data_IF_245463814236
#
_entry.id   IF_245463814236
#
_cell.length_a   1.000
_cell.length_b   1.000
_cell.length_c   1.000
_cell.angle_alpha   90.00
_cell.angle_beta   90.00
_cell.angle_gamma   90.00
#
_symmetry.space_group_name_H-M   'P 1'
#
loop_
_entity.id
_entity.type
_entity.pdbx_description
1 polymer ?
#
# COMPACT_ATOMS: atom_id res chain seq x y z
N UNK A 1 17.39 -4.65 22.83
CA UNK A 1 16.34 -4.86 23.16
C UNK A 1 15.53 -4.29 21.30
N UNK A 2 14.73 -5.27 20.74
CA UNK A 2 14.44 -4.73 20.01
C UNK A 2 13.17 -3.79 19.92
N UNK A 3 13.34 -2.92 19.23
CA UNK A 3 12.22 -1.47 19.10
C UNK A 3 10.70 -2.45 18.20
N UNK A 4 10.12 -1.90 19.32
CA UNK A 4 8.50 -2.19 18.64
C UNK A 4 8.56 -1.22 17.30
N UNK A 5 7.83 -1.37 16.14
CA UNK A 5 7.49 -0.62 14.87
C UNK A 5 6.24 -0.52 14.77
N UNK A 6 5.71 0.88 14.51
CA UNK A 6 4.20 0.84 13.99
C UNK A 6 4.10 0.69 12.97
N UNK A 7 3.17 0.58 12.88
CA UNK A 7 2.55 0.52 10.85
C UNK A 7 1.35 1.17 10.93
N UNK A 8 0.84 2.14 10.04
CA UNK A 8 -0.43 3.10 10.06
C UNK A 8 -0.62 2.33 9.16
N UNK A 9 -1.94 1.77 8.81
CA UNK A 9 -3.03 1.73 7.54
C UNK A 9 -3.49 2.99 6.80
N UNK A 10 -3.10 3.61 6.03
CA UNK A 10 -3.30 4.19 5.23
C UNK A 10 -4.15 4.34 3.70
N UNK A 11 -4.86 5.32 4.03
CA UNK A 11 -5.83 5.50 2.68
C UNK A 11 -5.86 6.26 1.39
N UNK A 12 -4.29 7.50 1.46
CA UNK A 12 -4.36 8.56 0.93
C UNK A 12 -2.64 8.45 0.66
N UNK A 13 -2.25 9.25 -0.53
CA UNK A 13 -0.93 9.88 0.00
C UNK A 13 -0.72 10.95 1.27
N UNK A 14 -2.06 11.58 1.26
CA UNK A 14 -2.11 12.27 2.16
C UNK A 14 -1.60 12.07 3.87
N UNK A 15 -2.61 10.76 3.70
CA UNK A 15 -2.47 9.59 5.35
C UNK A 15 -1.34 9.13 5.34
N UNK A 16 -0.20 8.76 4.48
CA UNK A 16 1.22 8.96 4.27
C UNK A 16 2.11 9.90 4.84
N UNK A 17 1.64 11.10 4.25
CA UNK A 17 2.52 12.13 4.75
C UNK A 17 2.71 12.15 6.19
N UNK A 18 0.68 12.27 6.77
CA UNK A 18 0.44 12.86 8.20
C UNK A 18 0.80 11.66 9.23
N UNK A 19 0.99 9.93 8.36
CA UNK A 19 1.89 9.08 9.33
C UNK A 19 2.96 9.40 9.66
N UNK A 20 4.04 9.87 8.40
CA UNK A 20 5.24 9.93 8.67
C UNK A 20 5.73 11.05 9.55
N UNK A 21 5.08 12.36 9.24
CA UNK A 21 4.93 13.32 10.40
C UNK A 21 4.76 13.23 11.68
N UNK A 22 3.90 12.21 11.92
CA UNK A 22 3.92 11.82 13.39
C UNK A 22 4.30 10.75 13.73
N UNK A 23 5.54 10.44 13.43
CA UNK A 23 6.73 9.53 13.75
C UNK A 23 6.22 7.65 13.39
N UNK A 24 5.09 7.47 12.20
CA UNK A 24 5.48 6.20 12.11
C UNK A 24 6.42 5.38 11.73
N UNK A 25 6.51 4.41 11.66
CA UNK A 25 7.85 3.50 11.42
C UNK A 25 7.51 2.98 9.81
N UNK A 26 6.25 2.73 9.77
CA UNK A 26 5.98 2.08 8.48
C UNK A 26 4.45 2.54 8.12
N UNK A 27 4.30 2.64 7.05
CA UNK A 27 2.71 2.70 6.80
C UNK A 27 3.03 1.98 5.61
N UNK A 28 1.36 1.42 5.03
CA UNK A 28 0.93 0.52 4.40
C UNK A 28 -0.39 1.69 3.41
N UNK A 29 -0.49 1.88 2.23
CA UNK A 29 -0.84 2.38 1.39
C UNK A 29 -1.98 1.71 0.64
N UNK A 30 -3.38 2.21 0.85
CA UNK A 30 -4.30 1.66 0.58
C UNK A 30 -4.92 2.36 -0.68
N UNK A 31 -6.21 2.40 -1.51
CA UNK A 31 -7.12 3.16 -1.67
C UNK A 31 -8.46 2.33 -1.24
N UNK A 32 -9.58 2.95 -1.10
CA UNK A 32 -10.85 2.85 -1.31
C UNK A 32 -10.78 2.07 0.59
N UNK A 33 -10.77 2.67 1.40
CA UNK A 33 -10.49 1.85 2.75
C UNK A 33 -12.33 1.50 3.09
N UNK A 34 -13.16 2.26 2.94
CA UNK A 34 -14.18 1.80 3.31
C UNK A 34 -14.75 0.35 2.13
N UNK A 35 -14.00 0.02 1.11
CA UNK A 35 -14.31 -1.86 0.66
C UNK A 35 -13.40 -2.32 1.57
N UNK A 36 -12.20 -1.79 2.45
CA UNK A 36 -11.58 -2.80 2.71
C UNK A 36 -10.16 -2.60 2.62
N UNK A 37 -9.58 -1.38 1.70
CA UNK A 37 -8.45 -1.36 1.19
C UNK A 37 -8.17 -2.32 -0.21
N UNK A 38 -8.03 -1.36 -1.45
CA UNK A 38 -7.33 -2.40 -2.40
C UNK A 38 -6.28 -1.43 -3.03
N UNK A 39 -5.98 -1.83 -4.20
CA UNK A 39 -4.58 -0.98 -4.77
C UNK A 39 -4.49 0.26 -5.19
N UNK A 40 -3.48 1.28 -4.65
CA UNK A 40 -3.36 2.32 -4.88
C UNK A 40 -3.10 2.52 -5.91
N UNK A 41 -3.14 3.69 -6.77
CA UNK A 41 -2.74 4.42 -7.64
C UNK A 41 -1.14 4.56 -7.98
N UNK A 42 -0.40 4.36 -8.77
CA UNK A 42 0.88 5.12 -8.72
C UNK A 42 1.17 6.21 -8.05
N UNK A 43 0.54 6.99 -8.64
CA UNK A 43 0.34 8.61 -8.32
C UNK A 43 0.45 8.58 -6.87
N UNK A 44 -0.75 7.80 -6.70
CA UNK A 44 -0.46 7.88 -5.10
C UNK A 44 0.66 7.35 -4.69
N UNK A 45 1.41 6.59 -5.18
CA UNK A 45 2.38 5.93 -4.27
C UNK A 45 3.60 6.83 -4.65
N UNK A 46 3.80 7.23 -5.46
CA UNK A 46 4.79 8.60 -6.11
C UNK A 46 4.79 9.35 -4.90
N UNK A 47 3.87 10.14 -5.05
CA UNK A 47 3.74 11.23 -3.81
C UNK A 47 4.07 10.96 -2.38
N UNK A 48 3.54 9.27 -1.84
CA UNK A 48 3.45 8.86 -0.74
C UNK A 48 5.13 8.29 -0.08
N UNK A 49 5.73 8.37 -1.33
CA UNK A 49 7.46 8.24 -1.09
C UNK A 49 8.21 9.27 -0.62
N UNK A 50 7.54 10.52 -0.81
CA UNK A 50 8.58 11.75 -0.53
C UNK A 50 8.50 11.63 0.57
N UNK A 51 7.80 11.17 1.32
CA UNK A 51 7.57 11.29 3.15
C UNK A 51 8.83 10.64 3.45
N UNK A 52 9.95 9.91 2.70
CA UNK A 52 10.63 8.87 3.58
C UNK A 52 10.52 8.28 4.35
N UNK A 53 9.44 7.46 4.73
CA UNK A 53 9.24 6.38 5.29
C UNK A 53 8.95 4.98 4.64
N UNK A 54 9.01 3.72 5.76
CA UNK A 54 9.17 2.33 5.07
C UNK A 54 7.75 2.20 4.10
N UNK A 55 7.22 1.92 3.55
CA UNK A 55 6.32 2.06 2.32
C UNK A 55 5.94 0.64 1.67
N UNK A 56 5.03 -0.06 2.27
CA UNK A 56 4.03 -0.80 1.72
C UNK A 56 2.91 -0.79 0.98
N UNK A 57 3.03 -1.40 -0.11
CA UNK A 57 1.52 -1.34 -0.78
C UNK A 57 0.52 -2.13 -0.69
N UNK A 58 -0.56 -2.16 -1.24
CA UNK A 58 -1.50 -2.74 -0.83
C UNK A 58 -1.93 -3.56 -2.04
N UNK A 59 -2.03 -4.62 -2.30
CA UNK A 59 -2.42 -5.19 -3.73
C UNK A 59 -3.79 -6.09 -3.44
N UNK A 60 -4.76 -5.65 -4.10
CA UNK A 60 -6.04 -5.88 -3.54
C UNK A 60 -6.77 -5.58 -5.21
N UNK A 61 -7.64 -6.43 -6.05
CA UNK A 61 -7.83 -5.92 -7.22
C UNK A 61 -8.97 -5.53 -7.52
N UNK A 62 -9.94 -6.33 -6.45
CA UNK A 62 -11.34 -5.66 -6.05
C UNK A 62 -11.61 -5.77 -4.77
N UNK A 63 -12.96 -5.50 -4.24
CA UNK A 63 -13.71 -5.96 -2.72
C UNK A 63 -14.19 -7.20 -3.01
N UNK A 64 -14.39 -8.07 -2.26
CA UNK A 64 -15.36 -8.79 -1.82
C UNK A 64 -14.58 -10.07 -1.37
N UNK A 65 -14.91 -11.63 -1.72
CA UNK A 65 -13.87 -12.19 -1.63
C UNK A 65 -12.03 -12.37 -1.81
N UNK A 66 -11.72 -13.32 -1.90
CA UNK A 66 -9.98 -13.28 -1.59
C UNK A 66 -9.79 -14.39 -2.87
N UNK A 67 -10.79 -15.06 -3.18
CA UNK A 67 -10.72 -15.96 -4.68
C UNK A 67 -10.74 -15.36 -5.91
N UNK A 68 -9.80 -15.06 -6.47
CA UNK A 68 -9.25 -14.41 -7.64
C UNK A 68 -9.58 -15.40 -8.60
N UNK A 69 -9.88 -14.46 -9.94
CA UNK A 69 -9.94 -15.41 -11.23
C UNK A 69 -8.48 -15.50 -11.99
N UNK A 70 -8.09 -16.12 -12.61
CA UNK A 70 -6.85 -16.04 -13.48
C UNK A 70 -6.87 -14.84 -13.86
N UNK A 71 -7.64 -13.70 -14.23
CA UNK A 71 -7.28 -12.43 -14.78
C UNK A 71 -7.28 -11.35 -13.76
N UNK A 72 -7.91 -12.01 -12.73
CA UNK A 72 -7.64 -11.37 -11.61
C UNK A 72 -6.22 -10.95 -11.06
N UNK A 73 -5.58 -12.40 -10.82
CA UNK A 73 -4.46 -12.98 -10.41
C UNK A 73 -3.26 -11.88 -11.49
N UNK A 74 -3.54 -12.36 -12.63
CA UNK A 74 -2.27 -11.21 -13.65
C UNK A 74 -2.66 -10.06 -13.10
N UNK A 75 -3.22 -9.52 -12.87
CA UNK A 75 -3.44 -8.04 -12.81
C UNK A 75 -2.95 -7.88 -11.22
N UNK A 76 -2.93 -8.56 -10.71
CA UNK A 76 -2.20 -8.23 -8.58
C UNK A 76 -0.75 -8.35 -9.01
N UNK A 77 -0.40 -9.73 -10.09
CA UNK A 77 1.26 -9.50 -10.38
C UNK A 77 1.61 -8.29 -11.20
N UNK A 78 0.89 -7.72 -11.95
CA UNK A 78 0.93 -6.87 -12.81
C UNK A 78 1.05 -5.44 -11.67
N UNK A 79 0.46 -5.71 -11.09
CA UNK A 79 0.56 -4.23 -10.08
C UNK A 79 1.86 -4.13 -9.49
N UNK A 80 2.00 -5.38 -8.93
CA UNK A 80 2.76 -5.47 -7.73
C UNK A 80 4.22 -5.09 -8.26
N UNK A 81 4.17 -5.37 -9.34
CA UNK A 81 5.44 -4.94 -10.13
C UNK A 81 5.76 -3.67 -10.50
N UNK A 82 4.55 -3.13 -10.67
CA UNK A 82 4.57 -1.96 -11.56
C UNK A 82 4.97 -0.93 -9.71
N UNK A 83 4.05 -1.54 -8.97
CA UNK A 83 4.24 -0.80 -7.32
C UNK A 83 5.56 -0.74 -6.63
N UNK A 84 6.24 -2.13 -6.98
CA UNK A 84 7.42 -2.10 -6.70
C UNK A 84 8.46 -1.13 -7.57
N UNK A 85 8.73 -1.37 -9.04
CA UNK A 85 9.00 -0.89 -9.27
C UNK A 85 9.03 1.04 -9.51
N UNK A 86 8.23 1.31 -8.97
CA UNK A 86 7.36 2.70 -8.58
C UNK A 86 8.28 3.23 -6.89
N UNK A 87 8.73 1.99 -6.54
CA UNK A 87 9.27 2.39 -5.25
C UNK A 87 8.73 2.49 -3.87
N UNK A 88 7.81 1.26 -3.61
CA UNK A 88 7.16 0.51 -2.69
C UNK A 88 8.38 -0.29 -2.03
N UNK A 89 8.77 0.02 -1.05
CA UNK A 89 9.57 -1.42 -0.37
C UNK A 89 9.05 -2.62 -0.46
N UNK A 90 7.79 -3.21 -0.48
CA UNK A 90 6.99 -4.53 0.21
C UNK A 90 5.31 -3.97 -0.55
N UNK A 91 5.05 -5.26 -0.57
CA UNK A 91 3.65 -5.63 -1.17
C UNK A 91 3.03 -6.33 -0.03
N UNK A 92 1.93 -6.18 0.35
CA UNK A 92 0.79 -6.44 1.38
C UNK A 92 -0.25 -7.01 0.19
N UNK A 93 -1.07 -8.31 0.55
CA UNK A 93 -1.86 -8.75 -0.20
C UNK A 93 -2.72 -10.02 0.73
N UNK A 94 -3.83 -9.98 0.14
CA UNK A 94 -5.33 -10.71 0.59
C UNK A 94 -6.12 -11.36 -0.25
#
# INVERSE_FOLDING_TARGET
MDKIKIEICCGSAGDVLAAAGAGADRVELNSALFLGGLTPSLGALELARTAQVELMAMVRPREGGFCYTQEEFCTMLLDARRLLDAGADGIVFG
#
